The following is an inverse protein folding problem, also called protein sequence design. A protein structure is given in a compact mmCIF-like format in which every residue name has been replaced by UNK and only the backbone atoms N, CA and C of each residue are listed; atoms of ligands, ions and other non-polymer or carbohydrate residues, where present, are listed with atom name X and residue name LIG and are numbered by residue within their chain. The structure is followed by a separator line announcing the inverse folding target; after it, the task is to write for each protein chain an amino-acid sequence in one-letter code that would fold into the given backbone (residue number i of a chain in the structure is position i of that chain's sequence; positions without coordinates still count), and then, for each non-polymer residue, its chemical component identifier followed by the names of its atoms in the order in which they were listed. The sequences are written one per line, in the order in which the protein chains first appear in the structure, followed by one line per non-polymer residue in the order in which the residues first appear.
data_IF_053859374979
#
_entry.id   IF_053859374979
#
_cell.length_a   1.000
_cell.length_b   1.000
_cell.length_c   1.000
_cell.angle_alpha   90.00
_cell.angle_beta   90.00
_cell.angle_gamma   90.00
#
_symmetry.space_group_name_H-M   'P 1'
#
loop_
_entity.id
_entity.type
_entity.pdbx_description
1 polymer ?
#
# COMPACT_ATOMS: atom_id res chain seq x y z
N UNK A 1 2.41 4.23 16.20
CA UNK A 1 3.45 5.69 16.99
C UNK A 1 3.04 5.88 18.45
N UNK A 2 1.78 6.31 18.73
CA UNK A 2 1.40 6.61 19.92
C UNK A 2 1.41 5.88 20.73
N UNK A 3 1.38 4.27 20.63
CA UNK A 3 1.35 2.87 21.70
C UNK A 3 3.24 2.86 22.05
N UNK A 4 4.15 3.50 20.73
CA UNK A 4 5.52 3.27 20.92
C UNK A 4 6.12 4.54 21.78
N UNK A 5 5.46 5.33 21.82
CA UNK A 5 5.89 6.53 22.60
C UNK A 5 5.62 6.57 24.21
N UNK A 6 4.41 5.97 24.66
CA UNK A 6 3.45 6.28 25.58
C UNK A 6 4.14 4.21 26.75
N UNK A 7 4.36 4.08 25.89
CA UNK A 7 5.02 2.79 26.31
C UNK A 7 6.26 2.42 26.82
N UNK A 8 7.14 2.99 25.60
CA UNK A 8 8.43 3.08 26.06
C UNK A 8 9.38 4.20 26.35
N UNK A 9 8.36 5.59 26.39
CA UNK A 9 9.06 6.72 26.76
C UNK A 9 8.05 7.59 27.94
N UNK A 10 7.01 6.40 28.60
CA UNK A 10 6.37 6.90 29.70
C UNK A 10 5.60 8.46 30.08
N UNK A 11 5.14 8.81 28.67
CA UNK A 11 4.07 9.47 28.73
C UNK A 11 2.64 9.62 28.95
N UNK A 12 2.05 11.08 29.79
CA UNK A 12 1.06 10.89 29.81
C UNK A 12 -0.17 10.91 28.44
N UNK A 13 -0.66 10.29 28.51
CA UNK A 13 -2.21 10.18 27.19
C UNK A 13 -2.78 11.35 27.11
N UNK A 14 -2.15 12.59 26.43
CA UNK A 14 -2.70 13.87 26.33
C UNK A 14 -2.74 14.27 24.95
N UNK A 15 -3.81 15.33 24.63
CA UNK A 15 -4.27 15.78 23.26
C UNK A 15 -3.08 16.28 22.67
N UNK A 16 -2.28 17.14 23.22
CA UNK A 16 -0.91 17.67 22.31
C UNK A 16 0.06 16.28 22.22
N UNK A 17 0.63 15.34 23.03
CA UNK A 17 0.93 14.55 22.59
C UNK A 17 0.33 13.81 21.11
N UNK A 18 -0.52 13.37 21.29
CA UNK A 18 -1.49 12.80 20.34
C UNK A 18 -0.72 13.99 18.69
N UNK A 19 -0.93 15.39 18.86
CA UNK A 19 -1.01 16.32 17.79
C UNK A 19 0.85 16.49 17.36
N UNK A 20 1.51 16.58 18.68
CA UNK A 20 2.83 16.28 18.08
C UNK A 20 3.08 14.97 16.90
N UNK A 21 2.60 13.78 17.85
CA UNK A 21 3.21 12.22 16.97
C UNK A 21 2.62 12.60 15.57
N UNK A 22 1.17 12.87 15.62
CA UNK A 22 0.42 12.92 14.06
C UNK A 22 1.65 13.88 13.19
N UNK A 23 1.79 15.26 13.83
CA UNK A 23 2.42 16.30 13.02
C UNK A 23 4.07 15.66 12.61
N UNK A 24 4.79 15.04 13.39
CA UNK A 24 6.14 14.51 13.29
C UNK A 24 5.77 13.47 12.28
N UNK A 25 4.97 12.54 12.06
CA UNK A 25 4.91 11.52 11.09
C UNK A 25 4.30 12.24 9.89
N UNK A 26 3.34 13.35 9.66
CA UNK A 26 3.35 14.08 8.27
C UNK A 26 4.07 14.83 7.95
N UNK A 27 5.13 15.60 8.68
CA UNK A 27 6.45 16.09 8.22
C UNK A 27 7.51 15.38 8.09
N UNK A 28 7.46 14.18 8.16
CA UNK A 28 8.89 13.01 8.04
C UNK A 28 8.08 13.00 6.82
N UNK A 29 6.77 12.68 6.33
CA UNK A 29 6.46 11.75 5.24
C UNK A 29 6.50 12.73 3.96
N UNK A 30 5.80 14.03 4.45
CA UNK A 30 6.35 14.74 3.29
C UNK A 30 7.75 15.24 2.90
N UNK A 31 8.58 15.21 4.05
CA UNK A 31 10.50 15.58 4.07
C UNK A 31 10.69 14.60 2.72
N UNK A 32 10.44 13.13 3.14
CA UNK A 32 10.65 11.73 2.44
C UNK A 32 10.37 12.45 1.27
N UNK A 33 9.12 12.59 0.96
CA UNK A 33 8.10 12.80 -0.70
C UNK A 33 8.81 13.51 -0.87
N UNK A 34 9.23 14.54 -0.92
CA UNK A 34 9.73 16.03 -1.83
C UNK A 34 11.01 15.62 -1.77
N UNK A 35 11.92 14.95 -0.71
CA UNK A 35 13.46 14.84 -1.35
C UNK A 35 13.38 13.06 -2.30
N UNK A 36 12.91 12.74 -2.16
CA UNK A 36 12.88 11.87 -3.43
C UNK A 36 11.41 11.28 -4.22
N UNK A 37 11.51 12.11 -5.94
CA UNK A 37 10.77 12.27 -6.65
C UNK A 37 10.23 10.66 -6.37
N UNK A 38 10.75 9.64 -6.98
CA UNK A 38 10.53 8.47 -7.34
C UNK A 38 9.68 7.80 -5.98
N UNK A 39 9.41 8.34 -4.94
CA UNK A 39 8.71 8.18 -3.86
C UNK A 39 7.09 7.76 -3.81
N UNK A 40 6.62 8.12 -4.78
CA UNK A 40 4.97 8.14 -5.49
C UNK A 40 5.21 6.97 -6.63
N UNK A 41 6.27 6.54 -7.14
CA UNK A 41 6.26 5.17 -7.91
C UNK A 41 6.37 4.28 -6.83
N UNK A 42 6.82 4.46 -6.25
CA UNK A 42 7.44 3.58 -4.81
C UNK A 42 6.00 3.32 -3.73
N UNK A 43 5.35 4.07 -3.76
CA UNK A 43 3.71 3.48 -3.20
C UNK A 43 3.09 3.17 -4.01
N UNK A 44 3.25 3.58 -5.04
CA UNK A 44 3.04 2.66 -6.33
C UNK A 44 2.80 1.47 -6.40
N UNK A 45 4.12 1.15 -6.61
CA UNK A 45 4.90 -0.41 -6.75
C UNK A 45 3.98 -0.95 -5.42
N UNK A 46 4.30 -0.67 -4.13
CA UNK A 46 3.95 -1.87 -2.92
C UNK A 46 2.20 -1.49 -2.46
N UNK A 47 1.58 -0.49 -3.29
CA UNK A 47 0.21 -0.15 -3.27
C UNK A 47 -0.09 -1.72 -4.32
N UNK A 48 0.36 -1.60 -4.98
CA UNK A 48 -0.08 -3.28 -6.47
C UNK A 48 0.45 -3.94 -5.83
N UNK A 49 1.63 -4.08 -5.29
CA UNK A 49 1.92 -5.86 -4.86
C UNK A 49 1.54 -6.61 -3.29
N UNK A 50 1.52 -5.79 -2.58
CA UNK A 50 0.79 -5.62 -1.09
C UNK A 50 -0.58 -5.58 -0.87
N UNK A 51 -1.30 -4.42 -1.22
CA UNK A 51 -3.16 -3.99 -1.28
C UNK A 51 -3.23 -4.67 -2.14
N UNK A 52 -2.84 -4.65 -3.32
CA UNK A 52 -4.02 -5.64 -4.33
C UNK A 52 -4.94 -7.28 -3.78
N UNK A 53 -3.86 -7.49 -3.83
CA UNK A 53 -3.89 -9.13 -3.57
C UNK A 53 -4.85 -9.29 -1.88
N UNK A 54 -4.26 -8.41 -1.09
CA UNK A 54 -5.05 -8.61 0.25
C UNK A 54 -6.32 -7.87 0.34
N UNK A 55 -6.67 -6.77 -0.89
CA UNK A 55 -8.36 -6.02 -0.73
C UNK A 55 -9.00 -6.83 -1.64
N UNK A 56 -8.44 -7.94 -2.98
CA UNK A 56 -8.84 -8.09 -4.03
C UNK A 56 -9.20 -9.77 -3.41
N UNK A 57 -8.35 -10.71 -3.08
CA UNK A 57 -8.16 -11.35 -3.72
C UNK A 57 -8.71 -12.50 -2.34
N UNK A 58 -7.95 -11.89 -0.99
CA UNK A 58 -8.05 -12.62 0.71
C UNK A 58 -9.60 -12.97 0.67
N UNK A 59 -10.51 -12.20 0.39
CA UNK A 59 -12.10 -12.11 0.55
C UNK A 59 -12.50 -12.90 -0.01
N UNK A 60 -12.16 -12.79 -1.71
CA UNK A 60 -12.29 -13.53 -2.65
C UNK A 60 -12.28 -15.05 -2.65
N UNK A 61 -11.73 -15.43 -2.14
CA UNK A 61 -10.72 -17.16 -1.92
C UNK A 61 -11.70 -17.42 -0.42
N UNK A 62 -11.46 -16.37 0.84
CA UNK A 62 -11.96 -17.07 1.51
C UNK A 62 -13.37 -17.25 1.74
N UNK A 63 -14.49 -16.15 0.86
CA UNK A 63 -15.78 -16.31 0.40
C UNK A 63 -15.85 -17.88 -0.31
N UNK A 64 -15.22 -18.36 -1.37
CA UNK A 64 -15.39 -19.60 -2.14
C UNK A 64 -15.18 -20.54 -1.13
N UNK A 65 -14.01 -20.82 0.01
CA UNK A 65 -13.93 -21.88 0.42
C UNK A 65 -14.66 -21.71 1.59
N UNK A 66 -15.14 -20.99 2.09
CA UNK A 66 -16.41 -20.97 3.60
C UNK A 66 -17.56 -21.33 2.53
N UNK A 67 -18.38 -20.77 1.23
CA UNK A 67 -19.70 -20.95 0.77
C UNK A 67 -19.89 -22.67 -0.12
N UNK A 68 -18.50 -22.44 -0.81
CA UNK A 68 -18.75 -23.20 -1.27
C UNK A 68 -19.50 -23.60 -2.90
N UNK A 69 -19.64 -22.24 -3.60
CA UNK A 69 -20.80 -22.19 -4.34
C UNK A 69 -20.54 -22.79 -5.67
N UNK A 70 -22.04 -23.52 -6.26
CA UNK A 70 -21.95 -24.30 -7.66
C UNK A 70 -20.90 -24.18 -8.60
N UNK A 71 -20.18 -24.60 -9.47
CA UNK A 71 -19.35 -24.22 -10.01
C UNK A 71 -19.28 -23.46 -11.77
N UNK A 72 -20.99 -23.23 -11.80
CA UNK A 72 -21.23 -22.56 -12.93
C UNK A 72 -22.23 -21.42 -12.42
N UNK A 73 -22.47 -20.62 -11.14
CA UNK A 73 -22.95 -19.47 -10.96
C UNK A 73 -22.63 -18.76 -10.83
N UNK A 74 -23.47 -16.96 -11.32
CA UNK A 74 -22.63 -15.88 -11.78
C UNK A 74 -21.87 -15.16 -10.71
N UNK A 75 -21.91 -15.61 -9.28
CA UNK A 75 -20.84 -15.06 -8.14
C UNK A 75 -19.86 -15.89 -8.13
N UNK A 76 -19.67 -17.38 -8.72
CA UNK A 76 -18.22 -18.17 -9.41
C UNK A 76 -17.58 -17.56 -10.24
N UNK A 77 -17.92 -17.04 -11.48
CA UNK A 77 -17.69 -16.57 -12.19
C UNK A 77 -16.69 -15.21 -12.40
N UNK A 78 -17.65 -14.33 -11.00
CA UNK A 78 -17.32 -12.75 -10.34
C UNK A 78 -16.13 -13.11 -9.50
N UNK A 79 -16.07 -13.86 -8.61
CA UNK A 79 -14.82 -14.46 -7.69
C UNK A 79 -13.55 -14.77 -8.69
N UNK A 80 -13.56 -15.43 -9.98
CA UNK A 80 -12.30 -15.89 -10.49
C UNK A 80 -12.14 -14.76 -11.28
N UNK A 81 -13.18 -14.27 -11.47
CA UNK A 81 -12.68 -12.54 -12.81
C UNK A 81 -11.54 -11.14 -11.55
N UNK A 82 -12.08 -11.37 -10.24
CA UNK A 82 -11.40 -10.66 -9.26
C UNK A 82 -10.41 -10.91 -9.15
N UNK A 83 -9.77 -12.35 -9.24
CA UNK A 83 -8.83 -13.22 -8.42
C UNK A 83 -7.81 -13.19 -9.73
N UNK A 84 -8.24 -13.03 -11.36
CA UNK A 84 -7.50 -13.11 -12.44
C UNK A 84 -7.30 -11.29 -12.35
N UNK A 85 -8.11 -10.48 -12.55
CA UNK A 85 -7.73 -9.30 -12.16
C UNK A 85 -6.72 -8.64 -11.24
N UNK A 86 -6.93 -9.17 -9.73
CA UNK A 86 -5.77 -9.18 -9.21
C UNK A 86 -4.44 -9.32 -8.91
N UNK A 87 -3.98 -10.99 -10.17
CA UNK A 87 -3.27 -11.38 -10.31
C UNK A 87 -1.91 -10.52 -11.71
N UNK A 88 -2.80 -9.66 -12.27
CA UNK A 88 -2.93 -9.11 -13.23
C UNK A 88 -2.27 -7.82 -12.34
N UNK A 89 -2.92 -7.15 -11.97
CA UNK A 89 -2.60 -6.13 -10.66
C UNK A 89 -1.04 -6.22 -10.00
N UNK A 90 -0.82 -7.38 -9.57
CA UNK A 90 0.07 -7.51 -8.78
C UNK A 90 1.59 -7.87 -9.65
N UNK A 91 1.29 -7.91 -10.94
CA UNK A 91 2.14 -8.19 -11.42
C UNK A 91 2.45 -6.52 -12.45
N UNK A 92 1.54 -6.06 -13.02
CA UNK A 92 1.20 -4.80 -13.83
C UNK A 92 2.16 -3.78 -12.76
N UNK A 93 1.56 -3.45 -11.26
CA UNK A 93 2.50 -2.80 -10.92
C UNK A 93 3.63 -2.16 -10.43
N UNK A 94 4.32 -3.69 -10.33
CA UNK A 94 5.11 -3.37 -10.31
C UNK A 94 6.12 -3.10 -11.30
N UNK A 95 5.98 -3.83 -12.97
CA UNK A 95 6.65 -3.52 -13.44
C UNK A 95 6.44 -2.12 -14.36
N UNK A 96 5.00 -1.24 -14.21
CA UNK A 96 4.85 0.11 -14.44
C UNK A 96 5.94 0.73 -13.35
N UNK A 97 5.78 1.05 -12.20
CA UNK A 97 6.00 1.18 -10.80
C UNK A 97 8.19 1.07 -11.28
N UNK A 98 8.55 0.22 -11.90
CA UNK A 98 9.91 0.30 -12.00
C UNK A 98 10.24 0.80 -13.11
N UNK A 99 9.03 1.03 -13.95
CA UNK A 99 9.66 2.11 -15.26
C UNK A 99 9.73 3.28 -15.13
N UNK A 100 9.02 3.73 -13.80
CA UNK A 100 8.85 5.38 -13.63
C UNK A 100 9.91 5.35 -13.09
N UNK A 101 10.44 4.88 -11.69
CA UNK A 101 11.93 4.66 -10.87
C UNK A 101 12.82 4.97 -11.62
N UNK A 102 13.17 4.12 -13.26
CA UNK A 102 13.96 3.91 -13.78
C UNK A 102 14.20 5.33 -14.49
N UNK A 103 12.97 5.55 -15.52
CA UNK A 103 12.86 6.99 -15.74
C UNK A 103 13.16 8.20 -14.87
N UNK A 104 12.58 8.60 -13.81
CA UNK A 104 13.05 9.35 -13.11
C UNK A 104 14.44 9.64 -12.00
N UNK A 105 14.62 8.10 -11.92
CA UNK A 105 16.55 7.81 -11.26
C UNK A 105 17.71 8.81 -12.62
N UNK A 106 16.80 8.20 -14.22
CA UNK A 106 17.87 8.91 -15.12
C UNK A 106 17.73 10.25 -15.15
N UNK A 107 16.47 10.72 -14.95
CA UNK A 107 16.72 12.66 -14.80
C UNK A 107 16.64 13.14 -13.98
N UNK A 108 17.49 12.42 -12.97
CA UNK A 108 17.59 13.11 -11.26
C UNK A 108 19.15 13.38 -11.41
N UNK A 109 18.82 14.87 -11.18
CA UNK A 109 20.16 15.31 -10.43
C UNK A 109 19.94 15.87 -9.05
N UNK A 110 20.66 15.73 -8.46
CA UNK A 110 20.36 15.03 -6.74
C UNK A 110 20.45 16.75 -6.45
N UNK A 111 21.28 17.67 -6.74
CA UNK A 111 21.11 18.63 -6.91
C UNK A 111 21.83 19.66 -7.98
N UNK A 112 21.34 21.33 -8.01
CA UNK A 112 22.06 21.69 -9.15
C UNK A 112 23.34 21.96 -8.07
#
# INVERSE_FOLDING_TARGET
METFMVKKMKFKPSLPLRVIGRSLYVALTMFLGMTFPFFGALLGFFGGFAFAPTTYFLPCIIWLIIFKPKRFSFSWFMNWFCIIFGVLLMVLSPIGALRDIIVQAKTYKFYS
#
